data_IF_071120164178
#
_entry.id   IF_071120164178
#
_cell.length_a   1.000
_cell.length_b   1.000
_cell.length_c   1.000
_cell.angle_alpha   90.00
_cell.angle_beta   90.00
_cell.angle_gamma   90.00
#
_symmetry.space_group_name_H-M   'P 1'
#
loop_
_entity.id
_entity.type
_entity.pdbx_description
1 polymer ?
#
# COMPACT_ATOMS: atom_id res chain seq x y z
N UNK A 1 -5.62 -11.23 17.32
CA UNK A 1 -4.51 -11.33 16.28
C UNK A 1 -5.25 -11.62 15.24
N UNK A 2 -6.10 -12.45 14.44
CA UNK A 2 -6.49 -12.46 13.34
C UNK A 2 -7.02 -11.38 12.77
N UNK A 3 -8.05 -10.80 13.11
CA UNK A 3 -8.31 -8.75 12.47
C UNK A 3 -6.80 -8.15 11.92
N UNK A 4 -5.94 -8.39 12.92
CA UNK A 4 -4.85 -7.46 12.73
C UNK A 4 -3.71 -8.01 11.48
N UNK A 5 -3.58 -9.49 11.49
CA UNK A 5 -2.69 -9.98 10.46
C UNK A 5 -3.52 -9.70 9.54
N UNK A 6 -5.20 -10.03 8.99
CA UNK A 6 -5.57 -9.92 7.84
C UNK A 6 -5.70 -8.55 7.61
N UNK A 7 -6.01 -7.24 8.23
CA UNK A 7 -5.82 -6.29 7.65
C UNK A 7 -4.36 -5.59 6.95
N UNK A 8 -3.37 -6.05 7.72
CA UNK A 8 -2.03 -6.00 7.31
C UNK A 8 -1.77 -6.68 5.79
N UNK A 9 -2.41 -8.05 5.75
CA UNK A 9 -2.16 -8.71 4.29
C UNK A 9 -3.02 -7.81 3.46
N UNK A 10 -4.29 -7.06 3.95
CA UNK A 10 -4.89 -6.60 2.18
C UNK A 10 -4.07 -5.40 2.07
N UNK A 11 -3.14 -4.65 3.18
CA UNK A 11 -2.25 -3.10 3.08
C UNK A 11 -1.11 -4.22 2.06
N UNK A 12 -0.65 -4.73 2.24
CA UNK A 12 0.82 -5.70 1.19
C UNK A 12 -0.03 -6.17 -0.12
N UNK A 13 -1.09 -6.53 0.19
CA UNK A 13 -1.22 -6.54 -1.35
C UNK A 13 -2.04 -5.45 -2.53
N UNK A 14 -2.12 -4.81 -1.58
CA UNK A 14 -2.05 -3.47 -2.31
C UNK A 14 -1.12 -2.40 -2.33
N UNK A 15 -0.41 -2.46 -1.68
CA UNK A 15 1.04 -2.04 -1.73
C UNK A 15 2.03 -2.73 -2.98
N UNK A 16 2.06 -3.82 -2.82
CA UNK A 16 2.21 -4.48 -4.29
C UNK A 16 1.56 -4.38 -5.23
N UNK A 17 0.60 -4.13 -5.43
CA UNK A 17 -0.17 -3.68 -7.04
C UNK A 17 0.05 -2.31 -7.51
N UNK A 18 -0.18 -1.47 -6.48
CA UNK A 18 0.59 0.02 -6.57
C UNK A 18 2.19 -0.13 -6.96
N UNK A 19 2.74 -0.11 -6.26
CA UNK A 19 4.43 -0.59 -6.91
C UNK A 19 4.49 -1.18 -7.87
N UNK A 20 3.64 -2.26 -8.64
CA UNK A 20 4.04 -2.51 -9.98
C UNK A 20 3.76 -1.97 -10.99
N UNK A 21 2.33 -1.53 -10.60
CA UNK A 21 1.80 -0.52 -11.53
C UNK A 21 3.00 0.60 -11.97
N UNK A 22 3.03 0.73 -11.02
CA UNK A 22 4.20 2.59 -11.09
C UNK A 22 5.16 2.40 -11.89
N UNK A 23 6.12 1.40 -11.15
CA UNK A 23 7.34 0.91 -12.11
C UNK A 23 7.31 0.66 -13.28
N UNK A 24 6.16 -0.59 -13.76
CA UNK A 24 5.78 -0.12 -15.28
C UNK A 24 5.42 0.91 -15.75
N UNK A 25 4.68 1.45 -15.76
CA UNK A 25 4.28 2.72 -16.01
C UNK A 25 5.66 3.66 -16.10
N UNK A 26 6.33 3.52 -15.24
CA UNK A 26 7.79 5.05 -15.32
C UNK A 26 8.53 3.76 -16.32
N UNK A 27 8.96 2.93 -16.00
CA UNK A 27 9.75 1.55 -17.79
C UNK A 27 9.49 2.46 -18.82
N UNK A 28 7.72 2.33 -18.81
CA UNK A 28 6.90 2.78 -20.77
C UNK A 28 7.16 4.34 -20.67
N UNK A 29 7.65 4.74 -20.12
CA UNK A 29 8.10 6.14 -20.22
C UNK A 29 9.80 6.40 -20.56
N UNK A 30 10.50 5.62 -20.56
CA UNK A 30 11.79 5.57 -20.39
C UNK A 30 12.45 6.16 -19.12
N UNK A 31 12.02 6.67 -18.08
CA UNK A 31 12.61 6.45 -17.03
C UNK A 31 13.64 5.72 -16.81
N UNK A 32 14.51 6.71 -16.12
CA UNK A 32 15.37 5.47 -15.46
C UNK A 32 14.94 4.10 -14.34
N UNK A 33 15.42 2.85 -14.95
CA UNK A 33 15.67 2.16 -14.06
C UNK A 33 15.52 2.34 -12.17
N UNK A 34 16.69 3.04 -11.66
CA UNK A 34 16.67 3.40 -10.78
C UNK A 34 16.27 4.00 -9.93
N UNK A 35 15.73 5.26 -10.57
CA UNK A 35 14.86 5.86 -10.78
C UNK A 35 13.08 5.66 -10.41
N UNK A 36 12.32 5.31 -11.22
CA UNK A 36 11.73 4.22 -11.08
C UNK A 36 11.37 3.84 -9.75
N UNK A 37 12.45 2.85 -9.59
CA UNK A 37 12.40 1.81 -8.80
C UNK A 37 12.52 2.67 -7.01
N UNK A 38 12.98 3.71 -6.59
CA UNK A 38 12.72 4.65 -5.75
C UNK A 38 11.75 5.28 -5.69
N UNK A 39 10.71 5.72 -6.50
CA UNK A 39 9.56 6.47 -6.65
C UNK A 39 8.67 5.57 -6.77
N UNK A 40 8.47 4.74 -6.71
CA UNK A 40 7.73 3.58 -6.76
C UNK A 40 7.83 2.90 -5.95
N UNK A 41 8.60 2.94 -4.77
CA UNK A 41 8.97 2.91 -3.47
C UNK A 41 8.54 3.52 -2.46
N UNK A 42 8.76 4.62 -2.77
CA UNK A 42 8.59 5.66 -2.16
C UNK A 42 6.69 6.12 -2.12
N UNK A 43 5.96 6.23 -3.03
CA UNK A 43 4.69 6.34 -3.17
C UNK A 43 3.87 5.10 -2.58
N UNK A 44 4.38 3.95 -2.98
CA UNK A 44 3.64 2.77 -2.25
C UNK A 44 3.98 2.60 -1.01
N UNK A 45 4.98 3.22 -0.35
CA UNK A 45 5.04 3.06 1.53
C UNK A 45 4.58 3.91 1.64
N UNK A 46 3.94 5.28 1.46
CA UNK A 46 3.16 6.48 1.33
C UNK A 46 1.34 5.73 1.75
N UNK A 47 1.38 4.89 0.65
CA UNK A 47 0.18 3.93 0.37
C UNK A 47 -0.65 3.39 1.03
N UNK A 48 0.71 2.47 1.77
CA UNK A 48 0.84 1.65 2.36
C UNK A 48 0.18 2.05 4.12
N UNK A 49 0.97 3.45 4.88
CA UNK A 49 0.52 3.41 5.83
C UNK A 49 -1.03 4.43 5.42
N UNK A 50 -1.03 4.76 5.25
CA UNK A 50 -2.41 5.30 4.37
C UNK A 50 -3.60 3.98 4.64
N UNK A 51 -3.32 2.96 4.15
CA UNK A 51 -4.53 1.88 4.12
C UNK A 51 -4.19 1.11 5.49
N UNK A 52 -3.55 1.60 5.78
CA UNK A 52 -3.21 0.67 7.42
C UNK A 52 -3.97 1.54 8.22
N UNK A 53 -3.65 3.04 8.07
CA UNK A 53 -4.21 3.67 9.13
C UNK A 53 -5.74 3.84 8.90
N UNK A 54 -6.42 3.69 7.50
CA UNK A 54 -7.63 3.32 7.34
C UNK A 54 -8.34 2.04 7.82
N UNK A 55 -7.45 1.04 7.73
CA UNK A 55 -7.76 -0.54 8.23
C UNK A 55 -7.87 -0.44 9.33
N UNK A 56 -6.97 0.35 10.55
CA UNK A 56 -7.13 -0.09 11.73
C UNK A 56 -8.30 1.06 12.07
N UNK A 57 -8.52 2.20 11.41
CA UNK A 57 -9.59 2.94 11.91
C UNK A 57 -11.03 2.11 11.53
N UNK A 58 -10.97 1.63 10.54
CA UNK A 58 -12.46 0.80 10.49
C UNK A 58 -12.60 -0.16 11.10
N UNK A 59 -11.61 -1.16 11.73
CA UNK A 59 -11.43 -2.02 12.63
C UNK A 59 -11.19 -1.50 14.21
N UNK A 60 -11.53 -0.35 14.25
CA UNK A 60 -11.69 0.48 15.63
C UNK A 60 -13.16 0.69 15.62
N UNK A 61 -13.96 1.18 14.20
CA UNK A 61 -14.87 1.62 13.81
C UNK A 61 -16.12 0.82 14.20
N UNK A 62 -15.70 -0.58 13.77
CA UNK A 62 -16.91 -1.43 14.07
C UNK A 62 -16.33 -1.95 15.69
N UNK A 63 -15.97 -1.47 16.46
CA UNK A 63 -16.07 -2.06 17.93
C UNK A 63 -16.88 -0.91 18.92
N UNK A 64 -17.39 0.27 18.08
CA UNK A 64 -18.18 1.10 18.87
C UNK A 64 -19.48 0.98 18.70
N UNK A 65 -19.83 0.20 18.24
CA UNK A 65 -21.60 -0.65 17.83
C UNK A 65 -21.76 -1.86 18.17
N UNK A 66 -21.05 -2.50 19.34
CA UNK A 66 -22.01 -3.39 20.82
C UNK A 66 -21.62 -3.03 21.99
#
# INVERSE_FOLDING_TARGET
MIKIITSLGIGEVVYTIVRWSLQYYLLQIEYDAYLASIISQMISTVVYMIVLNLSVKMSRLYKDDT
#
